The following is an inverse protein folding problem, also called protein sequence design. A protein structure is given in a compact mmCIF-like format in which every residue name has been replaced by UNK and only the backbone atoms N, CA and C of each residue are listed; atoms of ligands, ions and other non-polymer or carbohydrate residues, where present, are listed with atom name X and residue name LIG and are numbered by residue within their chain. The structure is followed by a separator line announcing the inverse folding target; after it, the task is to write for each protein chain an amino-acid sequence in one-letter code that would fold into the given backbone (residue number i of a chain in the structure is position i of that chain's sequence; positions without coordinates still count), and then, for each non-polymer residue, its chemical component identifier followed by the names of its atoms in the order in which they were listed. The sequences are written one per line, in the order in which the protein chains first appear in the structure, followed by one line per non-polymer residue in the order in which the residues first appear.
data_IF_234220719200
#
_entry.id   IF_234220719200
#
_cell.length_a   1.000
_cell.length_b   1.000
_cell.length_c   1.000
_cell.angle_alpha   90.00
_cell.angle_beta   90.00
_cell.angle_gamma   90.00
#
_symmetry.space_group_name_H-M   'P 1'
#
loop_
_entity.id
_entity.type
_entity.pdbx_description
1 polymer ?
#
# COMPACT_ATOMS: atom_id res chain seq x y z
N UNK A 1 10.30 6.69 -19.54
CA UNK A 1 11.33 6.94 -18.45
C UNK A 1 11.28 6.14 -17.29
N UNK A 2 12.67 6.20 -17.03
CA UNK A 2 13.38 5.22 -16.07
C UNK A 2 12.56 5.22 -14.62
N UNK A 3 11.76 6.55 -14.10
CA UNK A 3 10.88 7.00 -13.01
C UNK A 3 9.37 6.62 -13.38
N UNK A 4 9.11 6.04 -14.42
CA UNK A 4 7.49 6.58 -14.82
C UNK A 4 6.79 5.15 -13.13
N UNK A 5 7.75 3.77 -12.92
CA UNK A 5 7.21 2.99 -11.95
C UNK A 5 7.21 3.64 -11.11
N UNK A 6 7.93 4.33 -10.24
CA UNK A 6 7.96 5.19 -9.18
C UNK A 6 6.78 6.10 -8.92
N UNK A 7 7.14 7.29 -9.79
CA UNK A 7 5.86 7.98 -9.77
C UNK A 7 4.49 7.57 -10.02
N UNK A 8 4.26 6.17 -10.17
CA UNK A 8 2.68 5.11 -10.78
C UNK A 8 2.68 4.83 -8.94
N UNK A 9 3.78 4.31 -8.86
CA UNK A 9 3.67 3.89 -7.17
C UNK A 9 3.17 4.66 -6.20
N UNK A 10 4.26 5.59 -6.10
CA UNK A 10 3.73 6.90 -4.88
C UNK A 10 2.14 7.60 -5.27
N UNK A 11 2.01 7.47 -6.62
CA UNK A 11 0.37 8.41 -7.15
C UNK A 11 -0.47 7.50 -6.52
N UNK A 12 -0.09 6.19 -6.19
CA UNK A 12 -1.16 5.52 -5.81
C UNK A 12 -1.50 6.04 -4.12
N UNK A 13 -0.56 6.02 -3.39
CA UNK A 13 -0.57 6.49 -2.04
C UNK A 13 -1.13 7.86 -1.25
N UNK A 14 -0.72 8.80 -2.77
CA UNK A 14 -1.10 10.07 -2.90
C UNK A 14 -2.64 10.21 -3.13
N UNK A 15 -3.52 9.31 -4.15
CA UNK A 15 -4.70 9.39 -4.19
C UNK A 15 -5.00 8.62 -2.33
N UNK A 16 -4.72 7.59 -1.97
CA UNK A 16 -5.58 7.73 -0.73
C UNK A 16 -5.41 8.30 0.34
N UNK A 17 -4.22 9.62 0.66
CA UNK A 17 -4.35 10.12 1.21
C UNK A 17 -5.34 11.58 0.87
N UNK A 18 -5.34 11.76 -0.24
CA UNK A 18 -6.30 12.94 -0.84
C UNK A 18 -7.71 12.43 -1.21
N UNK A 19 -8.56 11.47 -1.21
CA UNK A 19 -8.90 10.43 -1.24
C UNK A 19 -9.81 10.19 -2.49
N UNK A 20 -8.59 9.98 -3.23
CA UNK A 20 -8.92 10.74 -4.65
C UNK A 20 -9.67 9.47 -5.52
N UNK A 21 -10.68 8.98 -5.28
CA UNK A 21 -11.05 7.95 -6.26
C UNK A 21 -10.51 7.46 -7.95
N UNK A 22 -10.81 9.04 -8.40
CA UNK A 22 -11.02 9.00 -9.87
C UNK A 22 -9.35 8.59 -10.24
N UNK A 23 -8.44 9.68 -9.23
CA UNK A 23 -6.89 8.85 -9.67
C UNK A 23 -6.48 7.68 -9.90
N UNK A 24 -7.12 6.93 -8.52
CA UNK A 24 -6.39 5.26 -8.51
C UNK A 24 -7.25 4.69 -9.70
N UNK A 25 -8.72 4.93 -9.82
CA UNK A 25 -9.43 4.19 -10.80
C UNK A 25 -8.04 4.50 -12.05
N UNK A 26 -7.64 5.69 -12.45
CA UNK A 26 -6.97 5.71 -13.76
C UNK A 26 -5.85 4.90 -13.62
N UNK A 27 -5.46 4.64 -12.16
CA UNK A 27 -3.83 3.87 -12.13
C UNK A 27 -4.10 2.56 -11.93
N UNK A 28 -4.98 1.85 -12.10
CA UNK A 28 -5.35 0.63 -11.70
C UNK A 28 -5.76 0.22 -13.02
N UNK A 29 -5.12 -0.99 -13.64
CA UNK A 29 -5.54 -1.93 -14.79
C UNK A 29 -7.04 -2.63 -14.50
N UNK A 30 -7.34 -2.67 -15.62
CA UNK A 30 -9.00 -3.53 -15.60
C UNK A 30 -8.72 -4.95 -15.18
N UNK A 31 -7.19 -5.66 -15.18
CA UNK A 31 -7.17 -6.88 -14.51
C UNK A 31 -5.96 -7.23 -13.51
N UNK A 32 -6.60 -5.99 -12.62
CA UNK A 32 -5.93 -5.76 -11.04
C UNK A 32 -6.47 -6.84 -10.59
N UNK A 33 -5.04 -6.74 -8.87
CA UNK A 33 -5.62 -7.89 -8.30
C UNK A 33 -4.62 -7.53 -7.13
N UNK A 34 -5.33 -7.78 -5.44
CA UNK A 34 -4.65 -7.26 -4.68
C UNK A 34 -4.78 -8.21 -3.35
N UNK A 35 -3.99 -8.90 -2.72
CA UNK A 35 -3.29 -9.73 -2.12
C UNK A 35 -2.80 -8.55 -0.55
N UNK A 36 -3.37 -9.63 0.14
CA UNK A 36 -2.92 -9.30 2.16
C UNK A 36 -3.19 -10.44 2.31
N UNK A 37 -2.63 -10.15 3.79
CA UNK A 37 -3.22 -11.16 4.68
C UNK A 37 -4.64 -11.36 5.25
N UNK A 38 -5.37 -10.30 4.74
CA UNK A 38 -6.55 -10.79 4.76
C UNK A 38 -7.54 -11.01 3.39
N UNK A 39 -6.88 -10.62 2.37
CA UNK A 39 -7.56 -10.91 0.84
C UNK A 39 -6.57 -11.40 0.21
N UNK A 40 -6.89 -12.58 -0.50
CA UNK A 40 -6.83 -13.41 -1.74
C UNK A 40 -6.64 -13.16 -2.95
N UNK A 41 -5.97 -12.31 -3.54
CA UNK A 41 -6.27 -12.13 -5.27
C UNK A 41 -7.82 -11.14 -5.28
N UNK A 42 -8.01 -10.54 -4.93
CA UNK A 42 -9.04 -9.86 -5.38
C UNK A 42 -8.89 -8.64 -6.42
N UNK A 43 -9.97 -9.11 -6.98
CA UNK A 43 -10.09 -8.18 -8.74
C UNK A 43 -9.94 -7.16 -7.97
N UNK A 44 -10.41 -6.31 -9.50
CA UNK A 44 -10.42 -4.70 -9.37
C UNK A 44 -12.03 -4.61 -8.81
N UNK A 45 -13.28 -4.83 -9.36
CA UNK A 45 -13.80 -4.94 -8.56
C UNK A 45 -14.40 -4.74 -7.25
N UNK A 46 -13.75 -5.72 -6.50
CA UNK A 46 -13.40 -6.56 -5.13
C UNK A 46 -12.73 -5.39 -3.99
N UNK A 47 -12.05 -4.97 -4.75
CA UNK A 47 -10.97 -4.23 -4.43
C UNK A 47 -11.47 -2.63 -3.68
N UNK A 48 -12.15 -2.03 -5.01
CA UNK A 48 -12.99 -1.24 -4.32
C UNK A 48 -14.01 -1.15 -3.53
N UNK A 49 -14.53 -2.26 -3.31
CA UNK A 49 -15.93 -2.51 -2.35
C UNK A 49 -15.10 -2.50 -1.23
N UNK A 50 -14.24 -3.10 -0.75
CA UNK A 50 -13.99 -3.98 0.44
C UNK A 50 -12.55 -3.34 0.70
N UNK A 51 -11.71 -2.58 -0.11
CA UNK A 51 -10.49 -2.35 0.60
C UNK A 51 -10.54 -0.22 0.31
N UNK A 52 -10.73 0.01 -1.13
CA UNK A 52 -11.14 1.10 -1.03
C UNK A 52 -11.56 2.12 -0.09
N UNK A 53 -12.61 1.77 0.78
CA UNK A 53 -13.23 2.64 1.37
C UNK A 53 -12.05 2.66 2.63
N UNK A 54 -10.91 2.14 3.08
CA UNK A 54 -10.15 2.13 4.11
C UNK A 54 -9.06 3.55 4.03
N UNK A 55 -9.44 4.32 2.62
CA UNK A 55 -8.51 5.41 2.75
C UNK A 55 -9.34 6.63 3.40
N UNK A 56 -10.49 6.30 3.79
CA UNK A 56 -11.47 7.23 4.35
C UNK A 56 -10.39 7.89 5.88
N UNK A 57 -9.71 6.72 6.49
CA UNK A 57 -9.19 6.44 8.01
C UNK A 57 -7.59 6.69 7.12
N UNK A 58 -7.15 7.01 6.56
CA UNK A 58 -5.61 7.46 5.90
C UNK A 58 -4.99 8.65 6.47
N UNK A 59 -4.68 9.29 7.24
CA UNK A 59 -3.93 10.97 6.94
C UNK A 59 -3.02 10.44 6.46
N UNK A 60 -1.88 9.75 6.53
CA UNK A 60 -0.60 10.13 5.63
C UNK A 60 0.23 9.47 5.74
N UNK A 61 1.23 9.14 4.87
CA UNK A 61 2.26 7.94 4.46
C UNK A 61 3.65 8.28 4.76
N UNK A 62 4.91 7.80 5.39
CA UNK A 62 5.97 8.16 5.76
C UNK A 62 6.81 7.33 4.51
N UNK A 63 7.23 7.30 3.91
CA UNK A 63 8.16 6.58 2.90
C UNK A 63 9.52 6.26 3.28
N UNK A 64 9.98 4.74 3.75
CA UNK A 64 11.07 4.95 4.31
C UNK A 64 12.39 4.09 3.06
N UNK A 65 11.14 3.36 2.29
CA UNK A 65 12.01 2.84 0.69
C UNK A 65 10.69 2.88 -0.10
N UNK A 66 11.21 3.15 -1.06
CA UNK A 66 10.63 3.21 -2.34
C UNK A 66 11.48 3.10 -3.44
N UNK A 67 11.39 1.45 -4.10
CA UNK A 67 12.40 1.02 -4.68
C UNK A 67 12.25 0.09 -6.13
N UNK A 68 12.38 0.76 -7.38
CA UNK A 68 12.06 0.21 -8.46
C UNK A 68 12.74 -0.94 -8.41
N UNK A 69 12.43 -2.04 -9.13
CA UNK A 69 13.02 -2.79 -9.41
C UNK A 69 12.27 -3.79 -11.11
N UNK A 70 12.65 -3.48 -11.90
CA UNK A 70 12.15 -3.63 -13.41
C UNK A 70 10.61 -3.71 -13.02
N UNK A 71 9.84 -4.39 -13.50
CA UNK A 71 8.21 -3.60 -13.49
C UNK A 71 7.70 -3.91 -12.05
N UNK A 72 8.36 -3.91 -11.33
CA UNK A 72 7.98 -3.77 -9.33
C UNK A 72 8.33 -2.58 -8.68
N UNK A 73 7.73 -1.99 -7.70
CA UNK A 73 8.07 -1.11 -6.92
C UNK A 73 8.04 -1.59 -5.88
N UNK A 74 9.08 -1.46 -4.84
CA UNK A 74 9.09 -2.32 -3.45
C UNK A 74 8.92 -0.97 -2.53
N UNK A 75 7.67 -0.87 -1.81
CA UNK A 75 7.41 0.20 -0.96
C UNK A 75 7.81 -0.07 1.17
N UNK A 76 8.65 0.43 1.54
CA UNK A 76 7.89 0.36 3.00
C UNK A 76 7.68 1.51 3.79
N UNK A 77 6.79 1.81 4.47
CA UNK A 77 6.39 3.01 5.02
C UNK A 77 5.39 2.63 5.96
N UNK A 78 5.53 3.70 6.96
CA UNK A 78 4.72 4.17 7.97
C UNK A 78 3.24 4.57 7.82
N UNK A 79 2.08 4.04 7.85
CA UNK A 79 1.20 4.69 7.88
C UNK A 79 0.19 5.47 9.15
N UNK A 80 -0.51 6.02 8.47
CA UNK A 80 -0.91 6.90 9.82
C UNK A 80 -2.68 7.25 9.76
N UNK A 81 -3.15 6.59 10.74
CA UNK A 81 -4.69 6.69 10.64
C UNK A 81 -4.95 8.37 11.29
N UNK A 82 -5.85 8.77 10.53
CA UNK A 82 -6.81 9.95 11.53
C UNK A 82 -7.08 9.49 12.86
N UNK A 83 -7.39 8.47 13.80
CA UNK A 83 -7.14 8.17 14.72
C UNK A 83 -5.80 8.51 15.61
N UNK A 84 -4.89 8.94 14.86
CA UNK A 84 -3.56 8.84 15.23
C UNK A 84 -2.78 7.28 15.43
N UNK A 85 -3.33 6.25 15.27
CA UNK A 85 -2.70 5.21 14.81
C UNK A 85 -1.89 5.16 13.88
N UNK A 86 -0.45 4.45 14.24
CA UNK A 86 0.46 4.43 13.53
C UNK A 86 0.59 2.62 13.14
N UNK A 87 1.37 2.37 11.93
CA UNK A 87 1.55 1.54 11.43
C UNK A 87 2.46 1.14 10.25
N UNK A 88 3.24 -0.15 10.17
CA UNK A 88 4.41 -0.21 9.01
C UNK A 88 4.27 -0.90 8.47
N UNK A 89 3.97 -1.19 7.05
CA UNK A 89 4.02 -2.46 6.22
C UNK A 89 5.06 -2.39 5.16
N UNK A 90 5.38 -3.56 4.33
CA UNK A 90 6.02 -3.40 2.89
C UNK A 90 4.90 -3.66 1.73
N UNK A 91 4.86 -3.35 0.49
CA UNK A 91 3.75 -3.80 -0.51
C UNK A 91 5.13 -3.78 -1.59
N UNK A 92 4.64 -4.67 -2.58
CA UNK A 92 4.78 -4.51 -3.72
C UNK A 92 4.19 -4.28 -4.79
N UNK A 93 4.44 -3.18 -5.68
CA UNK A 93 3.48 -2.97 -6.59
C UNK A 93 3.91 -3.17 -7.75
N UNK A 94 3.25 -3.77 -8.73
CA UNK A 94 3.35 -4.40 -10.03
C UNK A 94 2.86 -3.63 -10.96
N UNK A 95 3.76 -3.00 -12.07
CA UNK A 95 3.47 -1.83 -12.87
C UNK A 95 3.72 -2.56 -14.51
N UNK A 96 2.59 -2.49 -15.29
CA UNK A 96 2.94 -2.81 -16.51
C UNK A 96 2.10 -1.86 -17.87
N UNK A 97 2.48 -1.47 -18.86
CA UNK A 97 2.14 -0.49 -19.50
C UNK A 97 1.23 0.95 -19.06
N UNK A 98 2.12 1.21 -17.89
CA UNK A 98 2.02 2.43 -17.06
C UNK A 98 0.38 2.27 -16.04
N UNK A 99 0.48 0.92 -15.92
CA UNK A 99 -0.58 0.84 -14.87
C UNK A 99 -0.45 -0.13 -13.82
N UNK A 100 -1.26 -0.25 -12.68
CA UNK A 100 -0.74 -1.00 -11.06
C UNK A 100 -1.58 -1.97 -11.98
N UNK A 101 -1.20 -3.54 -12.07
CA UNK A 101 -1.52 -5.16 -12.50
C UNK A 101 -1.67 -5.54 -11.28
N UNK A 102 -0.83 -5.52 -10.29
CA UNK A 102 -0.81 -5.90 -8.64
C UNK A 102 -0.57 -5.13 -7.68
N UNK A 103 -0.63 -5.60 -6.45
CA UNK A 103 -0.44 -5.42 -5.62
C UNK A 103 -0.43 -6.41 -3.95
N UNK A 104 1.11 -6.95 -3.73
CA UNK A 104 1.01 -7.54 -2.24
C UNK A 104 1.01 -6.69 -1.36
N UNK A 105 0.66 -6.74 -0.26
CA UNK A 105 0.82 -6.17 0.76
C UNK A 105 1.00 -7.20 2.13
N UNK A 106 2.22 -6.39 3.07
CA UNK A 106 3.06 -7.59 3.82
C UNK A 106 3.02 -6.39 5.18
N UNK A 107 2.24 -7.09 6.54
CA UNK A 107 2.01 -6.33 7.24
C UNK A 107 3.13 -6.44 7.89
N UNK A 108 3.41 -5.22 8.58
CA UNK A 108 5.12 -4.95 9.56
C UNK A 108 4.20 -5.00 11.22
N UNK A 109 4.00 -3.81 11.63
CA UNK A 109 3.99 -3.51 13.34
C UNK A 109 3.33 -2.30 13.53
N UNK A 110 2.38 -2.25 14.49
CA UNK A 110 2.03 -1.33 14.78
C UNK A 110 3.17 -0.01 15.87
N UNK A 111 3.03 1.26 16.16
CA UNK A 111 4.32 1.95 15.92
C UNK A 111 3.50 2.45 17.43
N UNK A 112 4.00 3.21 18.48
CA UNK A 112 5.35 1.80 19.50
C UNK A 112 5.27 0.52 18.89
N UNK A 113 6.28 -0.13 18.65
CA UNK A 113 6.17 -1.45 18.77
C UNK A 113 6.11 -2.08 20.18
N UNK A 114 5.34 -2.97 20.51
CA UNK A 114 5.11 -3.96 21.49
C UNK A 114 5.81 -4.04 22.68
N UNK A 115 6.87 -4.46 22.14
CA UNK A 115 7.66 -5.18 22.55
C UNK A 115 9.07 -4.14 22.73
N UNK A 116 9.89 -4.18 24.21
CA UNK A 116 10.57 -3.35 24.22
C UNK A 116 11.95 -3.46 23.60
N UNK A 117 12.76 -2.47 23.17
CA UNK A 117 13.97 -3.06 22.58
C UNK A 117 14.67 -4.05 23.19
N UNK A 118 15.40 -4.53 22.64
CA UNK A 118 16.04 -6.45 22.76
C UNK A 118 15.25 -7.03 23.28
N UNK A 119 13.60 -6.76 23.15
CA UNK A 119 12.51 -7.83 24.30
C UNK A 119 11.76 -8.59 22.79
N UNK A 120 11.10 -9.57 23.01
CA UNK A 120 10.30 -9.93 22.07
C UNK A 120 8.64 -9.83 22.64
N UNK A 121 7.91 -10.52 21.53
CA UNK A 121 6.74 -10.26 21.88
C UNK A 121 6.43 -11.91 21.74
N UNK A 122 5.76 -12.72 23.57
CA UNK A 122 5.58 -13.91 23.38
C UNK A 122 4.49 -14.40 23.02
N UNK A 123 4.41 -14.80 22.20
CA UNK A 123 2.59 -15.26 21.35
C UNK A 123 2.72 -16.71 21.80
N UNK A 124 0.95 -17.15 22.31
CA UNK A 124 0.93 -17.65 22.40
C UNK A 124 -0.07 -18.48 22.12
#
# INVERSE_FOLDING_TARGET
MMNDSFAIARATYEAYVKKDRAAIEALLAQDFHFTSPFDNRLDRATYFASCWPNSATIASFDFFHLVPDGERVFVTYEGRSTAGHRFRNTEIVTIRGRQIVDVEVYFGWSVPYEAPVGGFIDKK
#
